data_IF_000359691125
#
_entry.id   IF_000359691125
#
_cell.length_a   1.000
_cell.length_b   1.000
_cell.length_c   1.000
_cell.angle_alpha   90.00
_cell.angle_beta   90.00
_cell.angle_gamma   90.00
#
_symmetry.space_group_name_H-M   'P 1'
#
loop_
_entity.id
_entity.type
_entity.pdbx_description
1 polymer ?
#
# COMPACT_ATOMS: atom_id res chain seq x y z
N UNK A 1 7.77 67.50 -60.50
CA UNK A 1 8.80 66.88 -61.98
C UNK A 1 9.08 65.35 -61.66
N UNK A 2 8.24 64.75 -62.34
CA UNK A 2 8.88 63.84 -63.21
C UNK A 2 10.01 62.98 -63.23
N UNK A 3 9.60 61.89 -63.22
CA UNK A 3 9.54 60.29 -64.46
C UNK A 3 10.29 59.31 -64.22
N UNK A 4 9.23 58.39 -64.52
CA UNK A 4 9.70 57.35 -65.37
C UNK A 4 9.65 55.86 -65.42
N UNK A 5 8.95 54.92 -65.61
CA UNK A 5 9.13 53.61 -66.18
C UNK A 5 10.27 53.41 -66.06
N UNK A 6 10.65 52.01 -65.56
CA UNK A 6 11.27 50.83 -66.51
C UNK A 6 10.88 49.33 -65.64
N UNK A 7 10.07 49.02 -66.38
CA UNK A 7 9.65 47.14 -66.45
C UNK A 7 10.88 46.43 -66.59
N UNK A 8 11.43 45.47 -65.83
CA UNK A 8 12.38 44.41 -66.54
C UNK A 8 11.80 43.04 -65.54
N UNK A 9 11.37 42.65 -66.73
CA UNK A 9 10.36 40.88 -66.86
C UNK A 9 12.03 40.54 -65.75
N UNK A 10 11.65 39.62 -64.79
CA UNK A 10 12.82 38.41 -64.16
C UNK A 10 11.97 37.47 -64.07
N UNK A 11 12.62 36.50 -64.63
CA UNK A 11 12.85 35.06 -64.86
C UNK A 11 12.69 34.01 -63.98
N UNK A 12 11.56 33.21 -63.73
CA UNK A 12 11.54 32.21 -62.31
C UNK A 12 12.65 31.03 -62.58
N UNK A 13 13.46 31.06 -61.68
CA UNK A 13 14.57 29.83 -61.93
C UNK A 13 13.71 28.56 -59.98
N UNK A 14 12.86 27.92 -60.28
CA UNK A 14 12.39 26.86 -59.95
C UNK A 14 13.60 26.28 -58.96
N UNK A 15 13.46 26.57 -57.86
CA UNK A 15 14.54 25.65 -56.48
C UNK A 15 13.80 24.59 -56.02
N UNK A 16 14.38 23.53 -56.97
CA UNK A 16 13.95 21.97 -56.09
C UNK A 16 14.22 21.76 -55.10
N UNK A 17 13.69 22.15 -53.63
CA UNK A 17 13.99 21.84 -52.57
C UNK A 17 14.15 20.05 -52.30
N UNK A 18 15.07 19.29 -52.24
CA UNK A 18 15.32 18.10 -51.59
C UNK A 18 15.25 18.03 -50.41
N UNK A 19 13.74 17.49 -49.68
CA UNK A 19 13.64 17.19 -48.70
C UNK A 19 14.48 15.67 -48.34
N UNK A 20 15.26 16.20 -47.27
CA UNK A 20 16.31 15.31 -46.58
C UNK A 20 15.51 14.49 -45.46
N UNK A 21 14.94 13.61 -45.49
CA UNK A 21 14.31 12.75 -44.70
C UNK A 21 15.33 12.08 -43.64
N UNK A 22 15.82 12.87 -42.60
CA UNK A 22 16.51 12.30 -41.30
C UNK A 22 15.86 11.63 -40.98
N UNK A 23 16.03 10.41 -40.94
CA UNK A 23 15.93 8.98 -40.11
C UNK A 23 16.55 9.21 -38.72
N UNK A 24 15.24 9.47 -37.88
CA UNK A 24 16.18 9.19 -36.38
C UNK A 24 15.99 8.06 -35.60
N UNK A 25 16.86 7.32 -35.63
CA UNK A 25 16.56 5.78 -35.34
C UNK A 25 15.53 6.34 -33.42
N UNK A 26 14.49 5.94 -33.59
CA UNK A 26 13.55 5.56 -32.33
C UNK A 26 14.07 5.15 -31.56
N UNK A 27 14.75 5.36 -30.47
CA UNK A 27 14.57 4.15 -28.97
C UNK A 27 12.78 3.68 -28.91
N UNK A 28 12.63 2.43 -28.95
CA UNK A 28 12.18 1.22 -28.63
C UNK A 28 11.65 1.57 -27.14
N UNK A 29 10.74 2.91 -26.67
CA UNK A 29 10.27 2.65 -25.39
C UNK A 29 10.06 1.25 -25.51
N UNK A 30 10.04 0.24 -24.58
CA UNK A 30 9.42 -1.14 -23.87
C UNK A 30 8.53 -0.83 -23.76
N UNK A 31 7.27 -0.97 -24.16
CA UNK A 31 5.60 -1.16 -24.46
C UNK A 31 5.42 -1.85 -23.12
N UNK A 32 4.99 -1.24 -21.89
CA UNK A 32 4.55 -2.22 -21.25
C UNK A 32 3.11 -2.66 -21.62
N UNK A 33 3.30 -4.40 -21.29
CA UNK A 33 2.29 -4.74 -21.95
C UNK A 33 1.04 -4.38 -21.07
N UNK A 34 -0.03 -3.80 -22.15
CA UNK A 34 -1.56 -3.43 -21.82
C UNK A 34 -2.13 -4.16 -21.27
N UNK A 35 -3.00 -3.96 -20.03
CA UNK A 35 -3.69 -5.02 -19.18
C UNK A 35 -4.86 -5.34 -19.81
N UNK A 36 -5.61 -5.95 -20.03
CA UNK A 36 -6.74 -6.40 -20.86
C UNK A 36 -7.43 -5.88 -19.82
N UNK A 37 -8.57 -5.05 -20.58
CA UNK A 37 -9.68 -4.23 -19.95
C UNK A 37 -11.10 -5.28 -19.31
N UNK A 38 -10.57 -6.20 -18.18
CA UNK A 38 -11.57 -6.85 -17.64
C UNK A 38 -11.93 -6.49 -16.16
N UNK A 39 -12.88 -5.95 -16.29
CA UNK A 39 -13.57 -4.94 -15.08
C UNK A 39 -13.43 -5.83 -13.77
N UNK A 40 -12.24 -6.16 -13.57
CA UNK A 40 -11.99 -6.62 -12.02
C UNK A 40 -11.75 -5.68 -10.71
N UNK A 41 -12.63 -5.20 -10.38
CA UNK A 41 -12.22 -4.69 -8.96
C UNK A 41 -12.25 -5.50 -8.07
N UNK A 42 -10.93 -5.20 -7.45
CA UNK A 42 -10.11 -6.02 -6.59
C UNK A 42 -9.19 -5.35 -5.26
N UNK A 43 -9.48 -5.62 -3.84
CA UNK A 43 -9.72 -5.15 -2.93
C UNK A 43 -11.18 -5.37 -2.88
N UNK A 44 -12.06 -5.61 -2.07
CA UNK A 44 -13.39 -5.44 -2.09
C UNK A 44 -13.59 -3.82 -2.28
N UNK A 45 -14.18 -3.86 -3.89
CA UNK A 45 -14.54 -2.61 -4.13
C UNK A 45 -13.10 -1.92 -4.94
N UNK A 46 -11.96 -2.16 -4.73
CA UNK A 46 -10.74 -1.89 -4.92
C UNK A 46 -10.14 -2.00 -6.70
N UNK A 47 -8.92 -1.24 -7.02
CA UNK A 47 -8.50 -0.53 -7.96
C UNK A 47 -6.78 -1.35 -7.86
N UNK A 48 -6.12 -2.00 -9.40
CA UNK A 48 -5.03 -2.32 -8.95
C UNK A 48 -4.28 -1.13 -9.00
N UNK A 49 -2.80 -1.27 -8.12
CA UNK A 49 -1.89 -0.58 -7.98
C UNK A 49 -0.76 -0.46 -8.71
N UNK A 50 -0.44 0.68 -9.07
CA UNK A 50 0.83 1.08 -10.13
C UNK A 50 2.29 0.52 -9.35
N UNK A 51 2.97 -0.41 -10.15
CA UNK A 51 4.40 -0.39 -9.94
C UNK A 51 5.08 0.40 -9.46
N UNK A 52 5.38 0.41 -8.26
CA UNK A 52 6.16 1.51 -7.22
C UNK A 52 5.30 2.64 -6.33
N UNK A 53 3.66 2.42 -6.77
CA UNK A 53 2.74 3.41 -6.15
C UNK A 53 3.24 3.32 -4.29
N UNK A 54 2.94 2.35 -4.19
CA UNK A 54 3.24 1.93 -2.33
C UNK A 54 4.60 1.24 -2.01
N UNK A 55 5.90 1.44 -2.44
CA UNK A 55 6.96 0.45 -2.41
C UNK A 55 7.06 -0.01 -1.12
N UNK A 56 6.72 0.51 -0.06
CA UNK A 56 6.96 0.17 1.31
C UNK A 56 6.42 -1.50 1.49
N UNK A 57 5.16 -1.81 1.01
CA UNK A 57 4.38 -2.89 1.19
C UNK A 57 4.90 -4.04 0.83
N UNK A 58 4.44 -4.95 1.66
CA UNK A 58 5.48 -5.92 2.25
C UNK A 58 4.21 -7.20 2.06
N UNK A 59 4.70 -8.53 1.26
CA UNK A 59 3.82 -9.58 1.20
C UNK A 59 4.42 -10.74 1.63
N UNK A 60 4.08 -11.23 3.63
CA UNK A 60 4.34 -12.39 4.54
C UNK A 60 4.06 -13.30 3.95
N UNK A 61 4.82 -14.41 4.07
CA UNK A 61 4.31 -15.89 3.30
C UNK A 61 3.19 -17.03 4.32
N UNK A 62 2.83 -16.23 4.82
CA UNK A 62 1.73 -17.53 5.93
C UNK A 62 0.51 -16.03 5.49
N UNK A 63 0.35 -15.45 4.59
CA UNK A 63 -0.67 -15.24 3.90
C UNK A 63 -1.08 -14.29 4.86
N UNK A 64 -0.44 -13.07 5.23
CA UNK A 64 -0.35 -11.81 5.49
C UNK A 64 -0.02 -10.83 4.89
N UNK A 65 -0.13 -9.35 5.14
CA UNK A 65 0.52 -8.39 4.76
C UNK A 65 1.65 -7.45 5.65
N UNK A 66 2.26 -6.25 5.44
CA UNK A 66 2.85 -5.65 6.03
C UNK A 66 3.73 -4.47 5.25
N UNK A 67 4.26 -3.80 6.21
CA UNK A 67 4.68 -2.30 5.76
C UNK A 67 6.37 -2.51 6.39
N UNK A 68 7.17 -1.94 5.31
CA UNK A 68 8.53 -1.78 5.56
C UNK A 68 8.85 -0.31 6.45
N UNK A 69 8.77 -0.63 7.75
CA UNK A 69 8.76 0.26 9.18
C UNK A 69 10.66 0.67 9.07
N UNK A 70 11.45 -0.16 8.73
CA UNK A 70 12.72 -0.06 8.90
C UNK A 70 13.28 -0.64 7.55
N UNK A 71 14.56 -0.64 7.18
CA UNK A 71 15.17 -1.83 6.19
C UNK A 71 15.03 -3.27 6.43
N UNK A 72 15.42 -3.44 7.37
CA UNK A 72 14.96 -5.11 8.06
C UNK A 72 14.13 -5.31 8.81
N UNK A 73 13.29 -4.30 9.55
CA UNK A 73 11.96 -4.28 10.47
C UNK A 73 10.68 -4.64 9.22
N UNK A 74 10.09 -5.60 9.48
CA UNK A 74 8.51 -5.04 8.94
C UNK A 74 7.70 -5.06 9.76
N UNK A 75 6.44 -4.24 9.81
CA UNK A 75 5.21 -3.97 11.02
C UNK A 75 4.05 -5.17 10.15
N UNK A 76 3.38 -5.73 11.08
CA UNK A 76 2.39 -6.15 10.82
C UNK A 76 1.62 -6.59 12.00
N UNK A 77 0.93 -7.74 11.89
CA UNK A 77 -0.62 -7.56 12.35
C UNK A 77 0.05 -8.79 13.74
N UNK A 78 -0.36 -8.87 15.11
CA UNK A 78 0.17 -9.96 16.43
C UNK A 78 -0.43 -11.26 15.67
N UNK A 79 -1.53 -11.34 15.38
CA UNK A 79 -2.23 -12.69 15.15
C UNK A 79 -1.93 -12.97 14.16
N UNK A 80 -0.83 -12.52 12.99
CA UNK A 80 -0.19 -13.27 12.23
C UNK A 80 0.82 -13.81 12.30
N UNK A 81 1.64 -13.37 13.55
CA UNK A 81 2.70 -14.51 13.79
C UNK A 81 2.42 -15.30 15.10
N UNK A 82 3.17 -16.51 15.39
CA UNK A 82 2.90 -17.30 16.52
C UNK A 82 3.95 -16.72 17.90
N UNK A 83 3.82 -15.87 18.37
CA UNK A 83 4.99 -15.16 19.54
C UNK A 83 5.71 -14.42 19.01
N UNK A 84 6.97 -14.31 20.40
CA UNK A 84 8.03 -13.54 19.72
C UNK A 84 9.07 -15.01 20.11
N UNK A 85 9.45 -14.31 19.54
CA UNK A 85 11.43 -15.02 19.43
C UNK A 85 11.75 -15.69 18.03
N UNK A 86 13.15 -16.52 18.12
CA UNK A 86 13.69 -16.37 16.81
C UNK A 86 12.94 -17.31 16.27
N UNK A 87 12.42 -16.58 14.52
CA UNK A 87 12.09 -17.46 13.48
C UNK A 87 12.40 -17.08 12.34
N UNK A 88 12.54 -18.29 11.61
CA UNK A 88 13.19 -17.98 10.43
C UNK A 88 12.27 -18.42 9.42
N UNK A 89 11.20 -18.98 9.33
CA UNK A 89 10.10 -19.46 8.52
C UNK A 89 9.59 -18.67 7.46
N UNK A 90 9.07 -17.53 8.06
CA UNK A 90 8.68 -16.16 7.31
C UNK A 90 9.47 -15.88 6.33
N UNK A 91 8.86 -15.61 5.20
CA UNK A 91 9.28 -14.74 3.89
C UNK A 91 8.93 -13.59 3.52
N UNK A 92 9.77 -12.40 3.45
CA UNK A 92 8.81 -11.09 3.64
C UNK A 92 9.29 -11.07 2.07
N UNK A 93 8.05 -10.72 0.77
CA UNK A 93 8.33 -10.23 -0.50
C UNK A 93 8.11 -8.67 -0.61
N UNK A 94 8.82 -8.37 -1.17
CA UNK A 94 8.58 -6.85 -1.05
C UNK A 94 9.14 -6.20 -2.80
N UNK A 95 8.49 -5.00 -3.23
CA UNK A 95 9.53 -4.35 -4.08
C UNK A 95 8.53 -4.76 -5.66
N UNK A 96 7.75 -5.32 -5.66
CA UNK A 96 6.91 -5.66 -6.50
C UNK A 96 5.14 -5.02 -6.33
N UNK A 97 4.10 -5.40 -7.48
CA UNK A 97 2.78 -5.12 -6.99
C UNK A 97 2.66 -6.52 -7.45
N UNK A 98 3.36 -6.91 -8.79
CA UNK A 98 2.72 -8.89 -9.34
C UNK A 98 4.14 -9.74 -8.45
N UNK A 99 3.25 -10.50 -7.26
CA UNK A 99 4.06 -11.65 -6.64
C UNK A 99 4.70 -12.41 -7.31
N UNK A 100 4.50 -12.62 -8.55
CA UNK A 100 5.47 -13.35 -9.61
C UNK A 100 6.44 -12.52 -10.52
N UNK A 101 6.57 -11.99 -10.05
CA UNK A 101 7.72 -10.60 -10.79
C UNK A 101 9.04 -11.06 -10.47
N UNK A 102 10.23 -11.84 -11.07
CA UNK A 102 11.26 -12.13 -10.97
C UNK A 102 12.38 -11.03 -10.07
N UNK A 103 11.85 -9.86 -10.56
CA UNK A 103 12.64 -8.80 -9.46
C UNK A 103 12.22 -8.46 -8.17
N UNK A 104 11.27 -9.56 -7.30
CA UNK A 104 10.78 -9.64 -5.99
C UNK A 104 11.95 -9.47 -5.45
N UNK A 105 12.32 -9.06 -4.11
CA UNK A 105 12.88 -9.11 -3.33
C UNK A 105 12.50 -9.89 -1.96
N UNK A 106 12.92 -10.97 -1.83
CA UNK A 106 12.70 -11.97 -0.87
C UNK A 106 13.61 -12.45 0.43
N UNK A 107 13.15 -12.17 1.39
CA UNK A 107 14.31 -11.76 2.53
C UNK A 107 13.66 -12.98 3.46
N UNK A 108 14.14 -13.72 4.24
CA UNK A 108 13.63 -14.63 5.67
C UNK A 108 13.60 -13.39 7.17
N UNK A 109 12.61 -14.00 7.62
CA UNK A 109 13.02 -13.58 9.17
C UNK A 109 13.89 -14.12 9.89
N UNK A 110 14.06 -13.69 10.72
CA UNK A 110 15.49 -14.00 11.97
C UNK A 110 14.85 -14.22 13.07
N UNK A 111 13.84 -12.93 13.67
CA UNK A 111 12.80 -13.01 15.09
C UNK A 111 11.81 -12.26 14.72
N UNK A 112 11.29 -12.49 15.88
CA UNK A 112 9.56 -12.01 15.39
C UNK A 112 9.26 -11.43 17.31
N UNK A 113 8.78 -10.04 17.23
CA UNK A 113 8.64 -9.79 18.30
C UNK A 113 7.04 -8.80 18.51
N UNK A 114 6.07 -10.06 19.04
CA UNK A 114 4.55 -9.75 18.79
C UNK A 114 4.36 -9.04 19.87
N UNK A 115 3.22 -7.76 20.02
CA UNK A 115 3.14 -6.99 20.99
C UNK A 115 2.54 -7.15 22.46
N UNK A 116 3.60 -7.40 23.96
CA UNK A 116 3.06 -7.68 24.93
C UNK A 116 1.99 -7.85 25.42
N UNK A 117 1.28 -8.83 25.64
CA UNK A 117 0.18 -9.19 26.47
C UNK A 117 -0.89 -8.97 25.01
N UNK A 118 -0.90 -9.32 24.26
CA UNK A 118 -1.27 -9.35 22.72
C UNK A 118 -2.07 -11.15 23.17
N UNK A 119 -3.22 -11.05 23.23
CA UNK A 119 -4.26 -12.26 24.19
C UNK A 119 -5.85 -12.31 23.10
N UNK A 120 -5.66 -11.81 21.69
CA UNK A 120 -6.29 -11.99 20.46
C UNK A 120 -7.73 -10.67 20.69
N UNK A 121 -7.10 -9.78 21.51
CA UNK A 121 -8.02 -9.02 21.31
C UNK A 121 -7.04 -7.18 21.75
N UNK A 122 -7.20 -6.00 20.99
CA UNK A 122 -6.95 -5.15 20.99
C UNK A 122 -5.23 -5.72 20.55
N UNK A 123 -3.79 -4.22 20.52
CA UNK A 123 -2.38 -4.71 20.53
C UNK A 123 -2.39 -5.42 19.29
N UNK A 124 -2.66 -5.27 18.42
CA UNK A 124 -2.71 -6.58 17.46
C UNK A 124 -1.94 -6.01 16.24
N UNK A 125 -0.75 -5.83 16.93
CA UNK A 125 0.71 -5.44 16.03
C UNK A 125 1.76 -6.41 16.34
N UNK A 126 2.77 -6.30 15.54
CA UNK A 126 3.71 -7.43 15.29
C UNK A 126 5.41 -6.77 14.76
N UNK A 127 6.90 -7.19 15.14
CA UNK A 127 7.12 -6.55 14.33
C UNK A 127 8.29 -8.28 14.25
N UNK A 128 8.74 -8.32 12.08
CA UNK A 128 8.98 -9.42 11.89
C UNK A 128 10.88 -8.40 11.37
N UNK A 129 12.10 -9.01 12.43
CA UNK A 129 13.08 -8.51 12.19
C UNK A 129 13.50 -9.63 10.84
N UNK A 130 13.79 -9.04 9.84
CA UNK A 130 14.64 -9.50 8.76
C UNK A 130 15.96 -10.19 8.60
N UNK A 131 16.42 -11.02 7.60
CA UNK A 131 18.08 -11.79 7.83
C UNK A 131 19.00 -10.88 7.15
N UNK A 132 18.43 -9.51 6.42
CA UNK A 132 19.36 -8.93 5.78
C UNK A 132 18.31 -7.31 5.43
N UNK A 133 19.30 -6.26 5.25
CA UNK A 133 18.28 -5.42 5.45
C UNK A 133 17.54 -5.10 3.20
N UNK A 134 16.52 -4.75 3.49
CA UNK A 134 15.93 -4.64 2.11
C UNK A 134 16.25 -3.45 1.63
N UNK A 135 17.53 -2.96 0.85
CA UNK A 135 17.94 -1.86 0.08
C UNK A 135 16.96 -1.09 -1.06
N UNK A 136 17.03 0.16 -1.31
CA UNK A 136 16.46 0.96 -2.58
C UNK A 136 14.96 1.12 -2.56
N UNK A 137 14.56 0.75 -1.06
CA UNK A 137 13.09 0.39 -1.19
C UNK A 137 12.95 1.42 0.14
N UNK A 138 11.63 2.70 -0.41
CA UNK A 138 11.43 3.84 1.28
C UNK A 138 10.69 2.66 2.55
N UNK A 139 10.82 2.83 3.42
CA UNK A 139 10.30 2.73 4.52
C UNK A 139 8.89 3.08 4.54
N UNK A 140 8.11 2.71 5.81
CA UNK A 140 6.20 3.70 5.94
C UNK A 140 6.74 4.46 7.09
N UNK A 141 6.81 5.79 7.60
CA UNK A 141 6.56 5.94 8.82
C UNK A 141 5.45 5.70 9.57
N UNK A 142 5.43 5.57 11.06
CA UNK A 142 4.55 5.68 11.51
C UNK A 142 3.79 7.04 11.91
N UNK A 143 2.63 6.72 12.63
CA UNK A 143 1.69 8.10 13.20
C UNK A 143 2.17 8.03 14.59
N UNK A 144 2.86 9.06 15.29
CA UNK A 144 3.26 9.48 16.47
C UNK A 144 2.23 9.45 17.72
N UNK A 145 0.98 10.72 16.78
CA UNK A 145 -0.30 10.70 17.81
C UNK A 145 -1.32 10.25 16.70
N UNK A 146 -2.78 10.72 17.28
CA UNK A 146 -4.37 10.63 16.61
C UNK A 146 -4.09 11.62 15.71
N UNK A 147 -3.27 12.75 15.46
CA UNK A 147 -3.75 13.71 14.81
C UNK A 147 -4.31 13.50 13.08
N UNK A 148 -3.86 12.10 12.80
CA UNK A 148 -4.06 11.69 11.17
C UNK A 148 -5.20 10.83 11.33
N UNK A 149 -5.65 10.54 12.86
CA UNK A 149 -7.00 9.49 12.53
C UNK A 149 -8.33 10.19 12.43
N UNK A 150 -8.43 10.62 11.19
CA UNK A 150 -9.39 11.46 10.07
C UNK A 150 -9.54 11.50 8.84
N UNK A 151 -10.31 11.61 8.23
CA UNK A 151 -10.76 12.23 6.88
C UNK A 151 -10.94 10.33 6.33
N UNK A 152 -9.81 10.39 4.70
CA UNK A 152 -9.86 9.18 3.82
C UNK A 152 -8.40 8.67 4.32
N UNK A 153 -8.57 7.12 4.10
CA UNK A 153 -7.44 6.47 4.39
C UNK A 153 -7.07 5.26 3.14
N UNK A 154 -5.91 5.34 2.69
CA UNK A 154 -5.71 3.96 1.91
C UNK A 154 -5.15 2.72 2.52
N UNK A 155 -5.91 1.55 1.69
CA UNK A 155 -5.44 0.85 2.16
C UNK A 155 -4.93 0.33 0.84
N UNK A 156 -4.17 -1.07 0.86
CA UNK A 156 -3.71 -1.93 0.02
C UNK A 156 -3.34 -3.45 0.25
N UNK A 157 -3.28 -4.01 -0.61
CA UNK A 157 -3.11 -5.61 -0.21
C UNK A 157 -2.86 -6.51 -1.41
N UNK A 158 -2.62 -7.80 -0.90
CA UNK A 158 -2.96 -9.25 -2.16
C UNK A 158 -3.90 -9.88 -1.18
N UNK A 159 -4.70 -9.74 -0.44
CA UNK A 159 -6.04 -10.49 -0.11
C UNK A 159 -6.89 -10.78 -1.00
N UNK A 160 -8.34 -11.18 -0.67
CA UNK A 160 -9.39 -11.57 -1.15
C UNK A 160 -10.03 -10.28 -2.18
N UNK A 161 -9.96 -10.50 -2.82
CA UNK A 161 -11.12 -9.62 -3.71
C UNK A 161 -12.67 -9.60 -3.39
N UNK A 162 -13.01 -10.54 -2.42
CA UNK A 162 -14.57 -10.64 -2.27
C UNK A 162 -14.51 -11.72 -0.86
N UNK A 163 -15.46 -11.66 -0.18
CA UNK A 163 -15.48 -12.39 1.39
C UNK A 163 -15.41 -13.91 0.55
N UNK A 164 -14.71 -14.76 1.12
CA UNK A 164 -14.56 -16.23 1.01
C UNK A 164 -13.65 -16.40 -0.58
N UNK A 165 -13.07 -15.11 -0.72
CA UNK A 165 -12.19 -15.74 -2.25
C UNK A 165 -10.60 -15.63 -2.53
N UNK A 166 -10.34 -16.28 -3.23
CA UNK A 166 -8.84 -16.33 -3.05
C UNK A 166 -7.89 -15.34 -3.27
N UNK A 167 -6.85 -15.01 -2.61
CA UNK A 167 -5.67 -13.61 -2.69
C UNK A 167 -5.02 -13.62 -3.51
N UNK A 168 -5.05 -12.44 -3.78
CA UNK A 168 -4.68 -11.90 -5.54
C UNK A 168 -3.09 -12.10 -6.16
N UNK A 169 -2.82 -12.25 -6.98
CA UNK A 169 -1.41 -11.70 -7.28
C UNK A 169 -1.01 -10.59 -7.51
N UNK A 170 -1.66 -9.82 -7.95
CA UNK A 170 -1.57 -8.40 -8.24
C UNK A 170 -2.24 -7.35 -7.08
N UNK A 171 -0.67 -6.40 -6.14
CA UNK A 171 -1.45 -5.20 -5.54
C UNK A 171 -2.73 -4.62 -5.59
N UNK A 172 -3.34 -4.46 -4.95
CA UNK A 172 -4.92 -3.90 -4.51
C UNK A 172 -4.83 -2.85 -4.04
N UNK A 173 -5.81 -1.74 -4.61
CA UNK A 173 -5.81 -0.45 -3.52
C UNK A 173 -6.92 0.07 -3.67
N UNK A 174 -7.59 0.79 -2.15
CA UNK A 174 -8.77 1.57 -2.02
C UNK A 174 -8.67 2.48 -1.06
N UNK A 175 -9.51 3.27 -1.12
CA UNK A 175 -10.32 4.78 -0.04
C UNK A 175 -11.27 4.34 1.13
N UNK A 176 -10.94 4.20 2.33
CA UNK A 176 -12.10 4.04 3.24
C UNK A 176 -12.11 5.56 3.99
N UNK A 177 -13.32 6.13 4.37
CA UNK A 177 -13.00 6.79 5.47
C UNK A 177 -12.89 6.25 7.06
N UNK A 178 -12.19 6.74 7.28
CA UNK A 178 -12.68 7.25 9.09
C UNK A 178 -14.21 7.06 9.07
N UNK A 179 -14.25 6.36 10.73
CA UNK A 179 -15.68 6.09 11.54
C UNK A 179 -14.55 6.33 12.95
N UNK A 180 -15.63 7.25 13.83
CA UNK A 180 -15.46 7.47 14.62
C UNK A 180 -15.51 6.48 15.78
N UNK A 181 -15.24 6.24 16.86
CA UNK A 181 -15.13 4.80 18.12
C UNK A 181 -16.17 4.95 18.86
N UNK A 182 -17.66 6.06 18.59
CA UNK A 182 -18.72 6.00 19.28
C UNK A 182 -19.63 4.96 18.00
N UNK A 183 -19.45 5.70 16.97
CA UNK A 183 -20.05 4.67 15.46
C UNK A 183 -19.73 3.39 15.13
N UNK A 184 -18.24 3.13 15.79
CA UNK A 184 -17.70 1.95 15.35
C UNK A 184 -18.41 1.00 16.76
N UNK A 185 -18.52 1.20 18.07
CA UNK A 185 -19.16 1.02 19.35
C UNK A 185 -20.60 -0.05 18.71
N UNK A 186 -20.85 1.16 17.92
CA UNK A 186 -22.68 0.84 17.34
C UNK A 186 -22.63 -0.51 16.79
N UNK A 187 -21.74 -0.69 15.92
CA UNK A 187 -21.48 -2.11 15.32
C UNK A 187 -21.12 -3.29 15.98
N UNK A 188 -20.19 -3.08 16.58
CA UNK A 188 -19.29 -4.30 17.50
C UNK A 188 -19.45 -4.04 19.02
N UNK A 189 -19.65 -3.39 19.45
CA UNK A 189 -20.13 -3.27 20.73
C UNK A 189 -19.26 -3.64 21.58
N UNK A 190 -19.10 -4.43 22.47
CA UNK A 190 -17.51 -4.61 23.38
C UNK A 190 -16.92 -5.30 22.87
N UNK A 191 -17.17 -5.84 21.84
CA UNK A 191 -15.69 -6.58 20.55
C UNK A 191 -14.93 -5.60 20.40
N UNK A 192 -15.40 -4.18 20.31
CA UNK A 192 -14.44 -3.16 19.95
C UNK A 192 -13.62 -3.00 21.46
N UNK A 193 -12.36 -2.22 20.91
CA UNK A 193 -11.10 -1.97 22.11
C UNK A 193 -11.02 -0.17 22.25
N UNK A 194 -11.52 0.69 22.25
CA UNK A 194 -11.67 1.92 21.58
C UNK A 194 -10.03 2.21 22.41
N UNK A 195 -9.18 2.91 21.71
CA UNK A 195 -8.01 3.44 21.78
C UNK A 195 -6.86 2.44 21.68
N UNK A 196 -7.39 1.29 21.48
CA UNK A 196 -6.15 0.42 20.96
C UNK A 196 -6.79 0.00 19.74
N UNK A 197 -7.92 0.48 19.34
CA UNK A 197 -8.13 0.14 17.81
C UNK A 197 -8.88 1.36 17.16
N UNK A 198 -8.93 1.31 15.64
CA UNK A 198 -9.80 2.41 14.81
C UNK A 198 -10.46 1.82 13.82
N UNK A 199 -11.29 2.37 13.11
CA UNK A 199 -12.55 1.95 12.01
C UNK A 199 -12.75 2.36 11.21
N UNK A 200 -12.43 1.54 9.88
CA UNK A 200 -12.84 2.78 8.75
C UNK A 200 -13.69 2.31 7.85
N UNK A 201 -13.84 2.29 6.78
CA UNK A 201 -15.28 1.64 6.16
C UNK A 201 -16.31 2.50 5.25
N UNK A 202 -16.84 2.26 4.64
CA UNK A 202 -18.05 2.81 3.97
C UNK A 202 -19.47 1.86 4.22
N UNK A 203 -19.98 3.11 5.71
CA UNK A 203 -20.76 2.16 6.97
C UNK A 203 -22.15 1.48 6.10
N UNK A 204 -22.57 2.70 5.43
CA UNK A 204 -23.97 2.79 4.75
C UNK A 204 -24.17 1.56 3.71
N UNK A 205 -23.25 1.46 2.92
CA UNK A 205 -23.34 1.08 1.22
C UNK A 205 -22.03 -0.16 1.72
N UNK A 206 -21.18 -0.57 2.68
CA UNK A 206 -20.48 -1.15 2.38
C UNK A 206 -19.67 -1.37 0.74
N UNK A 207 -18.94 -2.54 0.24
CA UNK A 207 -18.59 -2.96 -1.18
C UNK A 207 -17.07 -2.19 -0.96
N UNK A 208 -16.61 -1.72 -0.11
CA UNK A 208 -14.69 -1.30 -0.22
C UNK A 208 -14.48 -1.79 1.37
N UNK A 209 -13.28 -2.32 1.66
CA UNK A 209 -12.92 -2.90 2.62
C UNK A 209 -11.73 -3.86 2.50
N UNK A 210 -10.82 -3.93 3.47
CA UNK A 210 -9.80 -5.42 3.73
C UNK A 210 -10.38 -6.60 3.82
N UNK A 211 -9.86 -7.24 3.08
CA UNK A 211 -10.15 -8.78 3.32
C UNK A 211 -9.42 -10.11 3.53
N UNK A 212 -9.89 -11.43 3.85
CA UNK A 212 -8.85 -12.56 4.03
C UNK A 212 -7.25 -12.08 3.30
N UNK A 213 -6.12 -11.73 3.64
CA UNK A 213 -5.20 -11.85 3.56
C UNK A 213 -4.01 -9.95 3.36
N UNK A 214 -5.15 -9.91 3.79
CA UNK A 214 -4.62 -8.32 4.20
C UNK A 214 -4.53 -8.13 5.67
N UNK A 215 -4.59 -8.92 6.31
CA UNK A 215 -3.97 -8.96 7.51
C UNK A 215 -2.76 -8.58 8.07
N UNK A 216 -2.55 -7.52 8.92
CA UNK A 216 -1.28 -7.14 9.29
C UNK A 216 -0.82 -5.85 7.83
N UNK A 217 -1.44 -5.70 6.99
CA UNK A 217 -1.18 -4.39 6.16
C UNK A 217 -1.67 -3.27 6.73
N UNK A 218 -1.16 -2.48 6.20
CA UNK A 218 -0.88 -0.96 6.71
C UNK A 218 -2.31 -0.50 5.63
N UNK A 219 -2.48 0.40 7.04
CA UNK A 219 -3.90 1.41 6.50
C UNK A 219 -3.11 2.93 6.54
N UNK A 220 -3.02 3.80 5.72
CA UNK A 220 -1.77 5.00 5.47
C UNK A 220 -2.78 5.99 4.98
N UNK A 221 -2.27 7.33 5.47
CA UNK A 221 -2.53 8.31 4.25
C UNK A 221 -1.60 9.41 3.83
N UNK A 222 -1.98 10.73 3.69
CA UNK A 222 -0.88 11.72 3.66
C UNK A 222 -0.46 12.41 4.75
N UNK A 223 0.10 12.64 5.08
CA UNK A 223 0.63 14.15 6.30
C UNK A 223 1.01 15.10 5.59
N UNK A 224 1.36 16.22 6.57
CA UNK A 224 1.03 17.68 6.11
C UNK A 224 1.99 17.87 5.12
N UNK A 225 2.98 17.15 5.34
CA UNK A 225 4.31 17.25 4.20
C UNK A 225 3.85 16.55 2.66
N UNK A 226 2.49 15.76 2.92
CA UNK A 226 2.86 15.22 1.38
C UNK A 226 3.12 14.00 1.56
N UNK A 227 3.82 13.41 2.43
CA UNK A 227 4.48 11.92 2.97
C UNK A 227 3.68 10.71 3.05
N UNK A 228 3.41 9.78 2.61
CA UNK A 228 3.07 8.25 3.65
C UNK A 228 3.40 8.26 4.70
N UNK A 229 2.01 8.27 5.57
CA UNK A 229 2.33 7.57 6.76
C UNK A 229 1.28 6.66 7.28
N UNK A 230 2.00 5.88 8.01
CA UNK A 230 0.60 4.50 8.82
C UNK A 230 -0.17 5.33 9.62
N UNK A 231 -1.46 5.29 9.76
CA UNK A 231 -2.51 5.13 10.92
C UNK A 231 -2.69 3.55 11.52
N UNK A 232 -2.96 2.59 10.77
CA UNK A 232 -3.72 1.68 11.05
C UNK A 232 -2.77 0.34 10.73
N UNK A 233 -3.07 -0.75 11.39
CA UNK A 233 -2.84 -2.02 10.49
C UNK A 233 -4.10 -2.96 10.52
N UNK A 234 -4.12 -3.93 9.44
CA UNK A 234 -5.33 -4.47 9.43
C UNK A 234 -5.48 -5.73 10.54
N UNK A 235 -6.59 -5.18 11.07
CA UNK A 235 -7.13 -6.34 12.75
C UNK A 235 -8.11 -7.46 11.78
N UNK A 236 -9.26 -6.80 12.01
CA UNK A 236 -10.11 -7.67 12.49
C UNK A 236 -11.45 -7.11 11.12
N UNK A 237 -12.87 -7.65 11.01
CA UNK A 237 -14.08 -7.36 10.84
C UNK A 237 -14.99 -8.32 10.73
N UNK A 238 -15.99 -7.96 10.76
CA UNK A 238 -17.05 -9.34 10.26
C UNK A 238 -17.39 -9.30 9.30
N UNK A 239 -17.21 -10.28 8.35
CA UNK A 239 -16.78 -10.30 6.73
C UNK A 239 -15.91 -9.48 6.10
N UNK A 240 -16.22 -9.11 5.07
CA UNK A 240 -15.98 -8.02 3.98
C UNK A 240 -16.45 -7.25 3.44
N UNK A 241 -16.33 -5.63 3.55
CA UNK A 241 -17.49 -4.89 3.10
C UNK A 241 -18.74 -5.00 3.41
N UNK A 242 -18.94 -4.98 4.59
CA UNK A 242 -20.94 -5.64 5.04
C UNK A 242 -21.08 -4.45 4.92
N UNK A 243 -22.38 -3.94 4.32
CA UNK A 243 -23.22 -2.61 5.27
C UNK A 243 -22.76 -2.99 6.92
N UNK A 244 -22.98 -1.66 7.63
CA UNK A 244 -22.82 -1.58 9.04
C UNK A 244 -21.77 -2.77 10.11
N UNK A 245 -20.75 -3.48 8.77
CA UNK A 245 -19.82 -4.14 9.66
C UNK A 245 -18.00 -3.65 9.14
N UNK A 246 -17.48 -2.23 9.63
CA UNK A 246 -16.63 -1.63 8.97
C UNK A 246 -15.32 -2.90 8.79
N UNK A 247 -14.09 -2.26 8.59
CA UNK A 247 -12.51 -2.85 8.80
C UNK A 247 -12.47 -2.24 10.25
N UNK A 248 -11.50 -3.24 10.82
CA UNK A 248 -10.93 -2.62 12.52
C UNK A 248 -9.25 -2.67 11.98
N UNK A 249 -8.79 -1.73 12.76
CA UNK A 249 -7.42 -1.67 12.51
C UNK A 249 -6.81 -1.82 13.97
N UNK A 250 -5.61 -2.00 13.91
CA UNK A 250 -5.13 -1.46 15.33
C UNK A 250 -4.30 0.25 15.18
N UNK A 251 -4.96 0.42 15.79
CA UNK A 251 -4.28 2.47 16.17
C UNK A 251 -3.22 1.96 16.19
N UNK A 252 -2.23 2.63 15.15
CA UNK A 252 -0.67 2.78 15.58
C UNK A 252 -0.08 3.84 16.48
N UNK A 253 -1.04 5.40 16.22
CA UNK A 253 -0.44 5.96 17.21
C UNK A 253 -0.83 5.46 18.71
N UNK A 254 -1.78 4.76 19.27
CA UNK A 254 -1.97 4.25 20.55
C UNK A 254 -0.51 3.47 20.89
N UNK A 255 0.56 2.80 19.70
CA UNK A 255 1.77 2.20 20.28
C UNK A 255 2.62 2.13 19.19
N UNK A 256 2.63 3.31 18.99
CA UNK A 256 3.60 4.22 18.11
C UNK A 256 5.16 3.92 19.20
N UNK A 257 5.02 4.31 20.80
CA UNK A 257 6.28 4.64 21.45
C UNK A 257 7.08 2.98 21.79
N UNK A 258 5.77 1.83 21.71
CA UNK A 258 6.25 0.33 21.96
C UNK A 258 6.75 0.06 20.95
N UNK A 259 6.07 0.01 19.59
CA UNK A 259 7.04 -0.18 18.16
C UNK A 259 8.10 0.24 18.13
N UNK A 260 8.80 1.45 18.85
CA UNK A 260 9.19 1.55 18.01
C UNK A 260 10.64 1.38 19.34
N UNK A 261 9.89 0.94 20.16
CA UNK A 261 11.17 0.29 21.19
C UNK A 261 11.45 -0.60 20.80
N UNK A 262 10.39 -1.77 20.58
CA UNK A 262 10.17 -3.16 20.06
C UNK A 262 11.37 -3.16 19.06
N UNK A 263 11.49 -2.10 17.69
CA UNK A 263 12.17 -2.07 16.53
C UNK A 263 13.63 -1.91 17.24
N UNK A 264 13.82 -0.96 18.34
CA UNK A 264 15.37 -1.15 18.38
C UNK A 264 15.76 -1.93 19.67
N UNK A 265 14.80 -3.59 20.40
CA UNK A 265 15.08 -4.25 20.86
C UNK A 265 15.58 -5.24 19.67
N UNK A 266 15.27 -5.00 18.25
CA UNK A 266 15.35 -5.92 17.26
C UNK A 266 16.83 -5.21 16.75
N UNK A 267 16.97 -4.32 16.83
CA UNK A 267 18.31 -3.82 16.19
C UNK A 267 17.75 -3.17 15.17
N UNK A 268 17.16 -2.12 15.14
CA UNK A 268 16.49 -1.65 13.67
C UNK A 268 16.67 -0.06 14.09
#
# INVERSE_FOLDING_TARGET
LSYLKQIKRAVAVGAVALAAVSLQPGTAGAATPARDGGNDTKVVGGTPAEQGEFPFMVRLSMGCGGALYAKDIVLTAAHCVDGSGKDKTITATAGVVDLKDPAAVKVKSTEVLQAPGYNGKGKDWALVKLAKPIENIPTLKIAENDTYNTGDFTIAGWGADKEGGSQQRYLLKAEVPFIDDATCEQAYGSDLTPGDELCAGKLDTGGVDTCQGDSGGPMFRKDDAGEWIQVGIVSWGEGCARPGKPGVYTEVSAFAADIKKGAGELGG
#
